data_IF_787704581405
#
_entry.id   IF_787704581405
#
_cell.length_a   1.000
_cell.length_b   1.000
_cell.length_c   1.000
_cell.angle_alpha   90.00
_cell.angle_beta   90.00
_cell.angle_gamma   90.00
#
_symmetry.space_group_name_H-M   'P 1'
#
loop_
_entity.id
_entity.type
_entity.pdbx_description
1 polymer ?
#
# COMPACT_ATOMS: atom_id res chain seq x y z
N UNK A 1 -1.94 -2.03 4.58
CA UNK A 1 -3.27 -1.81 3.54
C UNK A 1 -4.07 -0.80 3.91
N UNK A 2 -4.60 -0.15 3.55
CA UNK A 2 -5.55 1.13 3.56
C UNK A 2 -5.33 2.09 2.92
N UNK A 3 -3.79 1.86 2.28
CA UNK A 3 -3.20 3.37 1.68
C UNK A 3 -3.40 3.30 0.43
N UNK A 4 -3.99 4.05 -0.14
CA UNK A 4 -3.87 4.19 -1.68
C UNK A 4 -2.96 5.03 -2.61
N UNK A 5 -2.27 5.62 -2.39
CA UNK A 5 -1.54 6.23 -2.50
C UNK A 5 -0.40 7.26 -1.92
N UNK A 6 0.81 7.50 -2.30
CA UNK A 6 1.65 7.79 -1.50
C UNK A 6 2.07 9.04 -2.72
N UNK A 7 2.42 10.49 -2.08
CA UNK A 7 2.66 11.90 -2.39
C UNK A 7 3.77 12.32 -2.15
N UNK A 8 4.59 11.96 -2.86
CA UNK A 8 6.09 12.68 -1.91
C UNK A 8 5.80 14.35 -2.31
N UNK A 9 5.65 15.43 -1.35
CA UNK A 9 5.42 16.58 -1.53
C UNK A 9 6.64 17.83 -1.22
N UNK A 10 6.70 18.47 -2.10
CA UNK A 10 7.84 19.83 -1.30
C UNK A 10 6.73 20.79 -0.38
N UNK A 11 7.16 20.95 0.59
CA UNK A 11 6.38 22.08 1.50
C UNK A 11 7.17 23.33 1.16
N UNK A 12 6.40 24.72 1.06
CA UNK A 12 6.31 25.77 0.60
C UNK A 12 5.57 26.69 1.62
N UNK A 13 6.43 27.41 2.22
CA UNK A 13 5.93 28.74 3.15
C UNK A 13 5.24 29.50 2.27
N UNK A 14 3.64 30.23 2.98
CA UNK A 14 2.75 31.14 2.11
C UNK A 14 3.23 32.59 1.76
N UNK A 15 4.48 32.67 1.41
CA UNK A 15 5.02 34.16 0.79
C UNK A 15 4.12 34.83 -0.26
N UNK A 16 3.24 34.52 -0.76
CA UNK A 16 2.56 35.35 -1.70
C UNK A 16 2.58 34.69 -3.10
N UNK A 17 1.45 34.94 -4.25
CA UNK A 17 1.50 34.22 -5.43
C UNK A 17 2.26 34.34 -6.20
N UNK A 18 3.25 35.46 -6.23
CA UNK A 18 4.61 35.75 -7.29
C UNK A 18 5.39 34.70 -6.82
N UNK A 19 5.53 34.59 -5.41
CA UNK A 19 7.05 33.53 -4.87
C UNK A 19 6.31 32.20 -5.28
N UNK A 20 5.11 31.96 -5.19
CA UNK A 20 4.49 30.52 -5.35
C UNK A 20 5.17 30.63 -6.70
N UNK A 21 4.96 31.29 -7.66
CA UNK A 21 4.94 30.99 -8.95
C UNK A 21 6.71 30.66 -9.56
N UNK A 22 7.22 31.13 -8.67
CA UNK A 22 8.81 30.92 -8.79
C UNK A 22 9.45 29.16 -8.15
N UNK A 23 8.33 29.34 -6.90
CA UNK A 23 9.02 28.20 -6.32
C UNK A 23 8.69 27.01 -6.71
N UNK A 24 7.15 26.85 -7.75
CA UNK A 24 6.63 26.34 -8.66
C UNK A 24 7.59 25.65 -10.08
N UNK A 25 8.28 26.87 -10.37
CA UNK A 25 9.02 26.99 -11.32
C UNK A 25 10.46 25.99 -11.32
N UNK A 26 10.78 26.47 -9.88
CA UNK A 26 12.07 26.04 -9.63
C UNK A 26 11.87 24.30 -9.28
N UNK A 27 10.58 23.84 -8.78
CA UNK A 27 10.44 22.45 -8.56
C UNK A 27 10.20 22.00 -9.73
N UNK A 28 9.64 22.52 -11.07
CA UNK A 28 9.34 21.81 -12.20
C UNK A 28 11.03 21.66 -12.50
N UNK A 29 12.21 22.94 -12.76
CA UNK A 29 13.53 22.41 -13.22
C UNK A 29 14.04 21.43 -12.34
N UNK A 30 14.21 21.04 -11.27
CA UNK A 30 14.56 20.25 -10.46
C UNK A 30 14.40 18.54 -10.52
N UNK A 31 12.74 18.55 -10.91
CA UNK A 31 11.92 17.59 -10.86
C UNK A 31 11.86 16.67 -12.37
N UNK A 32 12.14 17.72 -13.49
CA UNK A 32 12.05 17.68 -14.51
C UNK A 32 13.22 18.08 -15.64
N UNK A 33 14.26 17.35 -15.67
CA UNK A 33 15.35 18.13 -16.49
C UNK A 33 15.05 17.89 -17.92
N UNK A 34 14.30 17.09 -18.37
CA UNK A 34 14.19 17.00 -19.42
C UNK A 34 12.99 17.44 -19.67
N UNK A 35 12.76 18.34 -20.39
CA UNK A 35 11.33 19.43 -20.32
C UNK A 35 10.59 18.57 -21.66
N UNK A 36 10.29 17.29 -22.27
CA UNK A 36 9.59 17.30 -23.19
C UNK A 36 8.77 16.26 -23.30
N UNK A 37 7.60 16.92 -22.61
CA UNK A 37 6.51 16.41 -22.02
C UNK A 37 5.30 16.91 -21.68
N UNK A 38 4.05 16.73 -22.21
CA UNK A 38 2.65 17.46 -21.32
C UNK A 38 2.36 18.16 -20.02
N UNK A 39 1.51 18.54 -19.84
CA UNK A 39 1.87 18.69 -18.42
C UNK A 39 -0.28 19.37 -18.04
N UNK A 40 -0.27 19.76 -16.91
CA UNK A 40 -1.10 20.34 -16.28
C UNK A 40 -0.98 20.71 -14.79
N UNK A 41 -1.45 21.95 -14.31
CA UNK A 41 -1.52 21.90 -12.77
C UNK A 41 -2.82 21.98 -12.54
N UNK A 42 -2.76 21.29 -10.94
CA UNK A 42 -4.28 21.17 -10.83
C UNK A 42 -4.23 21.79 -9.66
N UNK A 43 -4.68 22.51 -8.99
CA UNK A 43 -4.84 23.25 -7.73
C UNK A 43 -6.19 23.20 -6.54
N UNK A 44 -5.99 22.73 -5.83
CA UNK A 44 -6.96 22.69 -4.55
C UNK A 44 -6.78 23.71 -3.56
N UNK A 45 -7.56 25.07 -3.27
CA UNK A 45 -7.55 25.75 -2.04
C UNK A 45 -8.36 25.63 -0.83
N UNK A 46 -8.12 25.09 0.00
CA UNK A 46 -8.27 25.30 1.28
C UNK A 46 -8.52 26.12 2.29
N UNK A 47 -7.69 26.66 1.97
CA UNK A 47 -7.69 28.43 2.70
C UNK A 47 -7.99 29.29 1.96
N UNK A 48 -9.98 29.12 2.27
CA UNK A 48 -10.63 30.18 1.41
C UNK A 48 -10.46 31.90 1.72
N UNK A 49 -9.46 32.38 2.37
CA UNK A 49 -8.93 33.21 2.76
C UNK A 49 -8.01 33.62 1.39
N UNK A 50 -7.56 32.79 1.05
CA UNK A 50 -6.31 33.08 -0.18
C UNK A 50 -6.90 34.15 -1.22
N UNK A 51 -6.07 35.02 -2.22
CA UNK A 51 -6.60 36.05 -2.63
C UNK A 51 -7.39 35.01 -4.05
N UNK A 52 -6.66 34.03 -4.67
CA UNK A 52 -6.98 33.63 -5.66
C UNK A 52 -8.09 32.43 -5.58
N UNK A 53 -9.26 32.05 -6.48
CA UNK A 53 -9.63 30.56 -6.71
C UNK A 53 -8.69 29.48 -7.42
N UNK A 54 -9.13 28.81 -6.99
CA UNK A 54 -8.32 26.68 -7.84
C UNK A 54 -8.14 27.22 -9.16
N UNK A 55 -9.12 27.52 -9.99
CA UNK A 55 -8.92 28.00 -11.40
C UNK A 55 -7.74 29.14 -11.64
N UNK A 56 -7.27 29.73 -11.16
CA UNK A 56 -7.00 30.84 -11.35
C UNK A 56 -5.14 30.71 -10.87
N UNK A 57 -5.56 30.02 -9.75
CA UNK A 57 -4.49 29.32 -9.09
C UNK A 57 -3.52 28.59 -10.25
N UNK A 58 -4.08 27.17 -10.57
CA UNK A 58 -4.07 26.75 -11.84
C UNK A 58 -3.20 27.12 -13.27
N UNK A 59 -4.48 28.40 -13.50
CA UNK A 59 -3.79 28.96 -14.75
C UNK A 59 -3.24 29.86 -15.04
N UNK A 60 -2.61 30.62 -14.09
CA UNK A 60 -1.59 31.68 -14.26
C UNK A 60 -0.05 30.55 -12.88
N UNK A 61 0.26 29.31 -12.57
CA UNK A 61 0.92 28.67 -12.44
C UNK A 61 1.62 28.11 -13.63
N UNK A 62 0.03 27.17 -14.26
CA UNK A 62 0.53 26.61 -15.82
C UNK A 62 1.40 28.02 -16.66
N UNK A 63 1.05 29.04 -16.84
CA UNK A 63 1.31 29.93 -17.61
C UNK A 63 2.64 30.43 -17.12
N UNK A 64 3.44 30.52 -16.54
CA UNK A 64 4.36 30.95 -15.36
C UNK A 64 5.15 29.89 -16.00
N UNK A 65 5.09 28.39 -15.53
CA UNK A 65 5.78 27.11 -15.80
C UNK A 65 6.41 27.09 -17.88
N UNK A 66 5.13 27.40 -18.46
CA UNK A 66 5.37 27.71 -19.95
C UNK A 66 6.33 29.14 -20.56
N UNK A 67 6.03 30.29 -19.78
CA UNK A 67 7.13 31.04 -19.67
C UNK A 67 8.99 30.95 -19.25
N UNK A 68 8.58 29.88 -18.34
CA UNK A 68 9.91 29.62 -17.40
C UNK A 68 10.84 28.87 -18.19
N UNK A 69 9.76 28.34 -19.49
CA UNK A 69 10.88 26.99 -20.44
C UNK A 69 10.56 27.48 -21.81
N UNK A 70 11.01 28.62 -22.84
CA UNK A 70 10.23 28.53 -23.95
C UNK A 70 11.02 28.04 -25.14
N UNK A 71 11.79 27.37 -25.24
CA UNK A 71 13.10 26.61 -25.65
C UNK A 71 12.88 25.52 -25.89
N UNK A 72 11.49 24.44 -24.71
CA UNK A 72 11.74 23.29 -24.49
C UNK A 72 10.91 23.05 -24.78
N UNK A 73 10.05 21.60 -25.04
CA UNK A 73 9.40 20.54 -25.56
C UNK A 73 7.68 20.65 -24.64
N UNK A 74 7.99 21.44 -23.89
CA UNK A 74 6.75 21.16 -22.56
C UNK A 74 5.77 21.78 -23.43
N UNK A 75 4.46 21.32 -23.05
CA UNK A 75 3.38 21.77 -23.40
C UNK A 75 1.76 21.36 -22.20
N UNK A 76 0.81 22.64 -22.86
CA UNK A 76 -0.16 22.46 -21.29
C UNK A 76 -1.13 20.74 -22.73
N UNK A 77 -1.60 20.23 -21.78
CA UNK A 77 -2.79 19.26 -22.00
C UNK A 77 -3.27 19.49 -20.95
N UNK A 78 -4.59 19.48 -21.29
CA UNK A 78 -6.03 19.47 -19.90
C UNK A 78 -6.50 18.66 -19.69
N UNK A 79 -6.28 17.14 -20.31
CA UNK A 79 -6.93 15.97 -20.76
C UNK A 79 -6.63 14.90 -20.60
N UNK A 80 -5.06 14.75 -20.85
CA UNK A 80 -4.59 13.61 -20.61
C UNK A 80 -2.86 13.77 -20.48
N UNK A 81 -2.83 15.05 -19.52
CA UNK A 81 -1.03 15.41 -19.65
C UNK A 81 -0.66 14.00 -19.12
N UNK A 82 1.10 14.08 -19.45
CA UNK A 82 2.00 13.32 -18.85
C UNK A 82 1.92 13.09 -17.60
N UNK A 83 2.30 14.77 -16.95
CA UNK A 83 2.65 15.59 -15.85
C UNK A 83 1.60 15.93 -15.28
N UNK A 84 0.63 15.47 -14.28
CA UNK A 84 0.00 16.19 -13.01
C UNK A 84 0.68 17.14 -12.10
N UNK A 85 0.50 18.32 -12.36
CA UNK A 85 1.18 19.14 -10.71
C UNK A 85 0.44 19.58 -10.09
N UNK A 86 0.29 19.36 -8.75
CA UNK A 86 -0.39 19.21 -7.83
C UNK A 86 -0.17 20.41 -6.69
N UNK A 87 -0.93 21.08 -6.62
CA UNK A 87 -0.82 22.30 -5.69
C UNK A 87 -2.09 22.48 -4.87
N UNK A 88 -1.78 22.48 -3.32
CA UNK A 88 -2.41 22.45 -2.38
C UNK A 88 -2.39 23.64 -1.34
N UNK A 89 -3.14 24.67 -1.74
CA UNK A 89 -2.86 26.11 -0.87
C UNK A 89 -3.87 25.95 0.65
N UNK A 90 -3.21 25.34 1.19
CA UNK A 90 -3.44 25.33 3.08
C UNK A 90 -3.07 26.26 3.79
N UNK A 91 -2.78 26.15 5.06
CA UNK A 91 -1.92 27.20 5.82
C UNK A 91 -0.44 27.08 5.32
N UNK A 92 0.26 26.24 4.95
CA UNK A 92 0.92 26.19 4.02
C UNK A 92 0.66 25.42 2.44
N UNK A 93 1.29 25.49 1.57
CA UNK A 93 1.54 24.96 0.46
C UNK A 93 2.26 24.11 0.37
N UNK A 94 1.79 22.93 -0.56
CA UNK A 94 2.44 21.23 -0.82
C UNK A 94 2.24 21.76 -2.40
N UNK A 95 3.02 20.94 -3.04
CA UNK A 95 3.25 21.06 -4.29
C UNK A 95 4.07 18.93 -4.68
N UNK A 96 3.48 18.58 -5.56
CA UNK A 96 3.73 17.16 -5.95
C UNK A 96 3.21 16.93 -6.97
N UNK A 97 4.13 16.23 -8.32
CA UNK A 97 3.41 15.11 -9.23
C UNK A 97 3.57 14.08 -9.19
N UNK A 98 4.24 13.61 -7.97
CA UNK A 98 4.73 12.00 -8.25
C UNK A 98 3.48 11.15 -7.62
N UNK A 99 2.48 10.02 -8.01
CA UNK A 99 2.00 9.21 -6.50
C UNK A 99 1.84 7.85 -7.36
N UNK A 100 2.75 7.47 -5.91
CA UNK A 100 2.96 6.35 -6.01
C UNK A 100 1.99 5.34 -5.44
N UNK A 101 1.24 4.48 -6.33
CA UNK A 101 0.82 3.58 -6.01
C UNK A 101 1.08 2.91 -4.40
N UNK A 102 -0.06 2.92 -3.61
CA UNK A 102 -0.37 1.96 -2.26
C UNK A 102 -0.67 0.37 -2.63
N UNK A 103 -0.65 -0.21 -1.53
CA UNK A 103 -1.58 -1.57 -1.51
C UNK A 103 -2.58 -1.51 -1.96
N UNK A 104 -3.31 -0.32 -1.54
CA UNK A 104 -5.06 -0.22 -1.44
C UNK A 104 -5.36 -1.37 -0.53
N UNK A 105 -7.12 -1.78 -0.63
CA UNK A 105 -7.43 -2.29 -0.11
C UNK A 105 -8.23 -1.80 1.46
N UNK A 106 -8.67 -2.37 2.09
CA UNK A 106 -9.18 -1.84 3.29
C UNK A 106 -8.20 -2.02 5.04
N UNK A 107 -8.25 -0.85 5.43
CA UNK A 107 -7.24 -0.82 6.88
C UNK A 107 -7.76 -2.21 7.60
N UNK A 108 -6.86 -2.16 8.00
CA UNK A 108 -6.48 -3.77 8.71
C UNK A 108 -7.56 -3.77 9.85
N UNK A 109 -8.16 -4.59 10.90
CA UNK A 109 -8.73 -4.72 11.25
C UNK A 109 -10.23 -4.09 11.22
N UNK A 110 -10.80 -3.13 10.05
CA UNK A 110 -12.13 -2.75 10.10
C UNK A 110 -13.29 -3.80 9.78
N UNK A 111 -13.02 -4.83 9.59
CA UNK A 111 -13.67 -6.12 9.06
C UNK A 111 -13.14 -7.19 9.96
N UNK A 112 -13.23 -6.99 11.30
CA UNK A 112 -13.27 -8.02 12.52
C UNK A 112 -11.74 -8.75 12.29
N UNK A 113 -11.56 -10.05 12.73
CA UNK A 113 -10.21 -11.12 12.73
C UNK A 113 -10.57 -12.10 12.09
N UNK A 114 -9.68 -13.22 11.45
CA UNK A 114 -9.74 -14.18 11.19
C UNK A 114 -8.59 -15.08 11.59
N UNK A 115 -8.55 -16.31 11.63
CA UNK A 115 -7.65 -17.64 11.76
C UNK A 115 -7.26 -17.70 10.89
N UNK A 116 -5.94 -17.47 10.36
CA UNK A 116 -5.29 -17.92 9.01
C UNK A 116 -4.31 -19.62 9.36
N UNK A 117 -4.96 -21.05 8.80
CA UNK A 117 -4.24 -22.00 8.73
C UNK A 117 -3.21 -21.92 7.99
N UNK A 118 -1.88 -21.45 8.59
CA UNK A 118 -1.07 -21.33 7.77
C UNK A 118 -0.20 -22.40 7.73
N UNK A 119 -0.01 -22.70 6.30
CA UNK A 119 0.71 -24.38 5.93
C UNK A 119 2.64 -23.42 5.69
N UNK A 120 3.51 -24.42 5.10
CA UNK A 120 4.49 -24.23 4.36
C UNK A 120 4.48 -24.22 2.74
N UNK A 121 3.68 -23.98 2.35
CA UNK A 121 2.75 -24.25 0.87
C UNK A 121 2.70 -22.63 0.52
N UNK A 122 2.31 -22.08 -0.80
CA UNK A 122 2.01 -20.95 -1.23
C UNK A 122 0.54 -20.16 -1.30
N UNK A 123 -0.27 -21.42 -0.81
CA UNK A 123 -1.51 -20.91 -1.11
C UNK A 123 -2.57 -19.80 0.48
N UNK A 124 -1.80 -20.84 1.41
CA UNK A 124 -2.27 -19.80 2.87
C UNK A 124 -1.51 -18.56 2.91
N UNK A 125 -0.48 -18.47 2.77
CA UNK A 125 -0.07 -16.95 2.92
C UNK A 125 -0.55 -15.82 2.03
N UNK A 126 -0.61 -16.43 0.45
CA UNK A 126 -1.94 -15.88 -0.65
C UNK A 126 -3.14 -15.61 0.52
N UNK A 127 -3.62 -16.51 1.00
CA UNK A 127 -5.51 -16.54 1.13
C UNK A 127 -5.04 -15.30 2.21
N UNK A 128 -4.01 -15.74 3.42
CA UNK A 128 -3.86 -14.52 4.12
C UNK A 128 -3.88 -13.49 4.28
N UNK A 129 -3.20 -12.57 2.82
CA UNK A 129 -2.68 -11.34 1.95
C UNK A 129 -4.09 -10.68 1.58
N UNK A 130 -4.71 -11.88 1.17
CA UNK A 130 -6.25 -11.45 0.20
C UNK A 130 -7.16 -11.08 1.19
N UNK A 131 -7.51 -12.06 2.17
CA UNK A 131 -8.18 -11.55 3.54
C UNK A 131 -7.75 -10.64 4.15
N UNK A 132 -6.90 -10.11 4.64
CA UNK A 132 -6.70 -8.52 5.53
C UNK A 132 -6.08 -7.79 4.28
N UNK A 133 -6.43 -7.74 2.97
CA UNK A 133 -6.44 -6.24 2.03
C UNK A 133 -8.09 -5.95 1.99
N UNK A 134 -8.86 -7.03 2.37
CA UNK A 134 -10.50 -6.57 2.99
C UNK A 134 -10.32 -5.99 4.41
N UNK A 135 -9.62 -5.69 5.30
CA UNK A 135 -9.47 -4.84 6.22
C UNK A 135 -9.59 -5.82 7.49
N UNK A 136 -9.49 -7.37 7.39
CA UNK A 136 -9.59 -8.12 8.42
C UNK A 136 -8.23 -8.68 8.79
N UNK A 137 -8.11 -8.23 10.72
CA UNK A 137 -6.57 -8.71 10.82
C UNK A 137 -6.85 -10.43 10.85
N UNK A 138 -5.15 -10.36 11.23
CA UNK A 138 -5.27 -11.97 11.39
C UNK A 138 -4.33 -12.44 12.69
N UNK A 139 -4.73 -13.87 13.06
CA UNK A 139 -3.94 -14.48 13.62
C UNK A 139 -3.75 -15.86 13.09
N UNK A 140 -2.62 -16.80 13.28
CA UNK A 140 -2.25 -17.46 12.44
C UNK A 140 -1.97 -18.89 13.39
N UNK A 141 -2.86 -20.21 12.80
CA UNK A 141 -2.15 -21.27 13.04
C UNK A 141 -0.98 -22.05 12.28
N UNK A 142 -0.11 -22.91 12.57
CA UNK A 142 0.52 -23.63 12.49
C UNK A 142 0.35 -25.24 13.03
N UNK A 143 -0.06 -25.84 12.86
CA UNK A 143 0.08 -27.47 12.92
C UNK A 143 1.21 -28.40 12.92
N UNK A 144 1.93 -28.39 14.20
CA UNK A 144 3.25 -28.88 14.01
C UNK A 144 3.49 -31.02 14.66
N UNK A 145 4.26 -31.59 14.03
CA UNK A 145 3.92 -32.72 14.24
C UNK A 145 5.48 -33.54 14.70
N UNK A 146 6.56 -33.11 15.30
CA UNK A 146 7.68 -33.36 15.68
C UNK A 146 7.91 -35.03 15.88
N UNK A 147 8.31 -36.16 15.31
CA UNK A 147 9.44 -35.47 14.08
C UNK A 147 9.02 -35.67 13.16
N UNK A 148 8.08 -35.70 12.51
CA UNK A 148 7.21 -35.94 10.96
C UNK A 148 7.31 -34.97 10.20
N UNK A 149 7.51 -33.39 11.06
CA UNK A 149 7.32 -32.24 10.72
C UNK A 149 8.96 -32.02 10.55
N UNK A 150 9.81 -31.39 10.15
CA UNK A 150 11.13 -30.99 10.65
C UNK A 150 10.87 -29.63 11.08
N UNK A 151 11.84 -29.25 12.23
CA UNK A 151 12.23 -27.52 12.37
C UNK A 151 12.12 -26.87 11.28
N UNK A 152 12.96 -27.05 9.79
CA UNK A 152 13.23 -26.13 8.91
C UNK A 152 11.43 -25.87 8.14
N UNK A 153 10.96 -26.79 8.06
CA UNK A 153 9.46 -26.69 8.04
C UNK A 153 8.63 -25.54 8.40
N UNK A 154 8.63 -25.54 10.05
CA UNK A 154 8.36 -24.88 11.01
C UNK A 154 8.94 -23.14 11.06
N UNK A 155 10.08 -23.29 10.78
CA UNK A 155 10.97 -22.07 10.08
C UNK A 155 9.96 -21.31 9.17
N UNK A 156 10.27 -22.05 7.97
CA UNK A 156 9.25 -21.71 7.16
C UNK A 156 8.27 -21.23 7.01
N UNK A 157 7.35 -21.63 7.85
CA UNK A 157 5.94 -21.20 8.41
C UNK A 157 6.22 -19.62 9.02
N UNK A 158 7.12 -19.77 9.31
CA UNK A 158 7.54 -18.46 10.90
C UNK A 158 8.04 -17.55 9.80
N UNK A 159 8.93 -18.09 8.50
CA UNK A 159 9.19 -16.97 7.28
C UNK A 159 8.28 -16.19 6.67
N UNK A 160 7.23 -17.22 6.16
CA UNK A 160 5.86 -17.19 5.98
C UNK A 160 4.77 -15.65 6.39
N UNK A 161 4.72 -15.96 7.91
CA UNK A 161 4.21 -15.29 8.66
C UNK A 161 4.87 -13.54 8.32
N UNK A 162 6.21 -13.77 8.47
CA UNK A 162 6.76 -12.31 8.42
C UNK A 162 6.67 -11.94 7.19
N UNK A 163 6.31 -12.26 5.97
CA UNK A 163 6.12 -11.89 4.45
C UNK A 163 4.69 -11.49 4.49
N UNK A 164 3.91 -12.04 5.30
CA UNK A 164 2.52 -11.30 5.18
C UNK A 164 2.10 -10.35 5.85
N UNK A 165 2.45 -10.36 7.52
CA UNK A 165 3.23 -9.55 8.26
C UNK A 165 3.39 -8.03 7.79
N UNK A 166 4.40 -7.90 6.91
CA UNK A 166 4.23 -6.78 6.04
C UNK A 166 3.54 -5.75 5.24
N UNK A 167 2.18 -6.90 5.12
CA UNK A 167 0.86 -6.00 4.66
C UNK A 167 -0.39 -5.89 5.56
N UNK A 168 -0.29 -7.30 6.29
CA UNK A 168 -1.27 -7.49 7.63
C UNK A 168 -1.20 -6.90 9.35
N UNK A 169 0.52 -5.98 9.27
CA UNK A 169 0.50 -5.97 10.74
C UNK A 169 0.64 -7.24 11.61
N UNK A 170 0.95 -6.38 12.53
CA UNK A 170 1.46 -8.17 13.80
C UNK A 170 0.96 -9.26 13.61
N UNK A 171 0.98 -10.62 13.25
CA UNK A 171 0.30 -11.71 13.11
C UNK A 171 0.71 -12.26 15.05
N UNK A 172 0.07 -12.79 15.01
CA UNK A 172 0.06 -13.72 16.07
C UNK A 172 0.29 -15.64 15.75
N UNK A 173 1.43 -16.00 15.96
CA UNK A 173 1.28 -17.71 15.43
C UNK A 173 1.26 -18.21 16.35
N UNK A 174 0.48 -19.04 16.56
CA UNK A 174 -0.12 -20.27 17.24
C UNK A 174 0.67 -21.96 16.60
N UNK A 175 1.43 -22.28 17.58
CA UNK A 175 2.05 -23.71 16.57
C UNK A 175 1.34 -24.41 17.97
N UNK A 176 1.00 -25.45 17.44
CA UNK A 176 -0.12 -26.71 17.93
C UNK A 176 0.51 -27.59 17.74
N UNK A 177 1.01 -28.43 18.86
CA UNK A 177 1.52 -29.68 18.73
C UNK A 177 0.34 -31.02 18.57
N UNK A 178 0.86 -31.32 17.30
CA UNK A 178 -0.46 -32.08 16.57
C UNK A 178 0.13 -33.71 16.52
N UNK A 179 1.38 -33.82 16.95
CA UNK A 179 1.59 -35.66 16.75
C UNK A 179 0.70 -36.38 17.27
N UNK A 180 0.79 -36.42 18.69
CA UNK A 180 -0.17 -37.61 19.54
C UNK A 180 -1.25 -37.65 18.74
N UNK A 181 -1.95 -36.32 18.34
CA UNK A 181 -3.34 -36.51 17.50
C UNK A 181 -3.53 -37.01 16.34
N UNK A 182 -2.17 -36.51 15.55
CA UNK A 182 -1.71 -37.61 13.84
C UNK A 182 -1.93 -39.04 14.43
N UNK A 183 -1.58 -39.45 15.31
CA UNK A 183 -0.46 -40.97 15.26
C UNK A 183 -2.00 -42.02 16.12
N UNK A 184 -2.83 -41.16 16.58
CA UNK A 184 -4.02 -41.52 17.33
C UNK A 184 -4.65 -41.71 15.92
N UNK A 185 -5.19 -41.17 15.14
CA UNK A 185 -5.93 -40.82 13.97
C UNK A 185 -4.97 -41.86 12.68
N UNK A 186 -3.72 -42.27 13.05
CA UNK A 186 -3.33 -43.27 11.60
C UNK A 186 -3.32 -44.38 12.30
N UNK A 187 -3.39 -44.22 13.96
CA UNK A 187 -4.08 -45.81 14.07
C UNK A 187 -5.96 -46.34 13.99
N UNK A 188 -5.95 -45.77 14.47
CA UNK A 188 -7.50 -45.95 14.31
C UNK A 188 -8.42 -45.84 13.23
N UNK A 189 -8.21 -44.95 12.05
CA UNK A 189 -8.57 -44.89 10.89
C UNK A 189 -8.38 -45.34 9.23
N UNK A 190 -9.34 -45.59 8.69
CA UNK A 190 -8.70 -46.22 7.25
C UNK A 190 -7.50 -44.70 7.06
N UNK A 191 -6.27 -45.56 6.17
CA UNK A 191 -5.39 -44.70 5.44
C UNK A 191 -5.45 -43.97 4.33
N UNK A 192 -7.00 -44.15 3.56
CA UNK A 192 -7.49 -43.14 2.43
C UNK A 192 -8.29 -42.32 2.69
N UNK A 193 -8.84 -42.10 4.37
CA UNK A 193 -9.18 -41.17 4.53
C UNK A 193 -8.43 -40.08 5.76
N UNK A 194 -7.75 -40.87 5.84
CA UNK A 194 -6.50 -39.95 6.92
C UNK A 194 -6.06 -38.28 6.90
N UNK A 195 -6.14 -38.07 5.68
CA UNK A 195 -6.17 -36.27 4.98
C UNK A 195 -7.32 -35.75 5.41
N UNK A 196 -8.83 -36.24 5.13
CA UNK A 196 -9.68 -35.86 5.60
C UNK A 196 -9.83 -35.65 7.23
N UNK A 197 -9.72 -36.42 7.78
CA UNK A 197 -9.79 -36.92 9.22
C UNK A 197 -9.02 -35.61 10.12
N UNK A 198 -7.87 -36.17 9.30
CA UNK A 198 -6.73 -34.56 10.34
C UNK A 198 -7.11 -33.36 9.91
N UNK A 199 -7.61 -32.88 8.93
CA UNK A 199 -8.23 -31.69 8.45
C UNK A 199 -9.57 -31.11 9.63
N UNK A 200 -10.27 -32.34 9.72
CA UNK A 200 -11.37 -32.51 10.55
C UNK A 200 -11.20 -31.75 11.78
N UNK A 201 -10.24 -32.41 12.46
CA UNK A 201 -9.51 -32.34 13.78
C UNK A 201 -8.66 -30.94 13.93
N UNK A 202 -8.23 -30.55 12.84
CA UNK A 202 -7.34 -29.46 12.76
C UNK A 202 -8.42 -27.84 12.84
N UNK A 203 -10.04 -28.06 12.13
CA UNK A 203 -10.72 -27.43 12.62
C UNK A 203 -11.56 -27.53 13.64
N UNK A 204 -11.29 -28.64 14.32
CA UNK A 204 -12.05 -28.29 15.81
C UNK A 204 -11.37 -27.56 17.02
N UNK A 205 -10.12 -27.21 16.59
CA UNK A 205 -8.83 -27.14 17.54
C UNK A 205 -8.75 -25.58 17.47
#
# INVERSE_FOLDING_TARGET
>A
FGIIGICPVVRMEDKGFEELKKDVVAYMDEMYPDKNFTFKVESRRAKKSYPLNSMEISRDLGEAILYAFPESGIKVDVHHPDVMVNVEVRNEIYVYSQIIPGAGGMPVGTNGSAMLLLSGGIDSPVAGYMVSKRGVSLEATYFHAPPYTSERAKQKVVDLAKKVEKYSGPIKLHVVNFTDIQLYIYDQCPHDELTIIMRRYMMKI
#
